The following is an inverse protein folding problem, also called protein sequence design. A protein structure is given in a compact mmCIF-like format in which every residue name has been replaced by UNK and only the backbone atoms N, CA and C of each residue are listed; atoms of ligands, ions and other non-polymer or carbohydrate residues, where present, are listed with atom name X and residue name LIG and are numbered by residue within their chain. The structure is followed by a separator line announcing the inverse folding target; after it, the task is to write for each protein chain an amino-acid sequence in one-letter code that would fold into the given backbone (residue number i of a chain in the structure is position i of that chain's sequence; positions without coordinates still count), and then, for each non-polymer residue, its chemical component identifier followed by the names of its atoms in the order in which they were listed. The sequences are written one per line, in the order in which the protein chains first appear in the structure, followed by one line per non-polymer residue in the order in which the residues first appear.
data_IF_903651360780
#
_entry.id   IF_903651360780
#
_cell.length_a   1.000
_cell.length_b   1.000
_cell.length_c   1.000
_cell.angle_alpha   90.00
_cell.angle_beta   90.00
_cell.angle_gamma   90.00
#
_symmetry.space_group_name_H-M   'P 1'
#
loop_
_entity.id
_entity.type
_entity.pdbx_description
1 polymer ?
#
# COMPACT_ATOMS: atom_id res chain seq x y z
N UNK A 1 1.32 -3.32 10.49
CA UNK A 1 0.17 -3.88 10.42
C UNK A 1 -1.13 -3.70 10.27
N UNK A 2 -1.88 -2.49 11.32
CA UNK A 2 -2.92 -2.31 11.37
C UNK A 2 -3.53 -1.19 10.13
N UNK A 3 -2.55 -0.59 9.87
CA UNK A 3 -2.52 1.08 8.62
C UNK A 3 -2.84 0.35 7.14
N UNK A 4 -2.01 -0.60 7.00
CA UNK A 4 -2.51 -1.91 5.47
C UNK A 4 -4.00 -2.31 5.58
N UNK A 5 -4.28 -3.28 6.88
CA UNK A 5 -5.38 -3.67 7.17
C UNK A 5 -6.53 -2.66 6.74
N UNK A 6 -6.22 -1.72 8.14
CA UNK A 6 -7.22 -0.50 7.88
C UNK A 6 -7.49 0.16 6.49
N UNK A 7 -6.74 0.49 6.07
CA UNK A 7 -6.36 1.06 3.96
C UNK A 7 -7.22 -0.24 2.87
N UNK A 8 -6.87 -1.59 3.01
CA UNK A 8 -6.43 -2.11 2.09
C UNK A 8 -7.67 -3.66 2.59
N UNK A 9 -8.34 -3.29 3.43
CA UNK A 9 -9.22 -4.26 4.13
C UNK A 9 -8.63 -5.81 4.16
N UNK A 10 -9.68 -6.61 4.03
CA UNK A 10 -9.12 -8.20 3.76
C UNK A 10 -8.09 -8.39 3.06
N UNK A 11 -8.10 -7.50 1.60
CA UNK A 11 -6.67 -7.79 0.92
C UNK A 11 -5.42 -7.73 1.17
N UNK A 12 -5.10 -6.66 2.60
CA UNK A 12 -4.11 -6.50 2.97
C UNK A 12 -3.44 -7.88 4.12
N UNK A 13 -4.19 -8.92 3.78
CA UNK A 13 -3.67 -10.24 4.47
C UNK A 13 -2.17 -10.64 3.40
N UNK A 14 -1.76 -10.87 4.10
CA UNK A 14 -0.09 -11.66 3.20
C UNK A 14 0.62 -10.15 2.79
N UNK A 15 0.52 -9.00 2.96
CA UNK A 15 1.42 -7.88 2.68
C UNK A 15 2.45 -7.79 3.76
N UNK A 16 3.30 -7.94 3.75
CA UNK A 16 4.41 -8.01 4.76
C UNK A 16 4.90 -6.04 5.19
N UNK A 17 4.31 -5.48 6.23
CA UNK A 17 4.45 -4.33 6.53
C UNK A 17 5.98 -4.41 7.49
N UNK A 18 7.02 -4.70 6.73
CA UNK A 18 8.25 -4.19 6.83
C UNK A 18 9.04 -2.69 7.06
N UNK A 19 9.80 -2.27 7.92
CA UNK A 19 10.14 -0.75 8.35
C UNK A 19 10.13 -0.25 6.43
N UNK A 20 9.32 0.86 5.75
CA UNK A 20 10.34 1.79 4.99
C UNK A 20 9.46 1.59 3.29
N UNK A 21 8.88 0.08 3.11
CA UNK A 21 8.66 0.10 1.83
C UNK A 21 7.20 -0.69 1.68
N UNK A 22 6.03 0.09 1.63
CA UNK A 22 4.85 -1.18 1.81
C UNK A 22 4.00 -1.00 0.20
N UNK A 23 5.03 -0.04 -0.94
CA UNK A 23 4.26 -0.55 -2.19
C UNK A 23 4.82 -1.18 -3.12
N UNK A 24 5.78 -1.82 -2.86
CA UNK A 24 6.47 -3.04 -3.37
C UNK A 24 5.46 -4.82 -3.10
N UNK A 25 5.72 -4.59 -2.13
CA UNK A 25 4.77 -5.57 -1.39
C UNK A 25 3.47 -6.03 -1.72
N UNK A 26 2.34 -4.41 -2.12
CA UNK A 26 0.95 -4.28 -3.18
C UNK A 26 1.35 -4.68 -4.24
N UNK A 27 2.26 -4.00 -5.00
CA UNK A 27 2.49 -4.33 -6.50
C UNK A 27 2.94 -6.64 -6.64
N UNK A 28 3.59 -6.14 -5.55
CA UNK A 28 3.99 -7.94 -5.80
C UNK A 28 2.69 -8.77 -5.42
N UNK A 29 1.65 -8.29 -4.58
CA UNK A 29 0.82 -8.97 -4.73
C UNK A 29 -0.43 -9.06 -5.57
N UNK A 30 -0.45 -7.69 -6.57
CA UNK A 30 -0.99 -7.78 -7.52
C UNK A 30 -0.41 -8.32 -9.11
N UNK A 31 0.70 -8.75 -8.42
CA UNK A 31 1.59 -8.77 -9.76
C UNK A 31 1.96 -7.88 -10.56
N UNK A 32 2.43 -7.09 -10.34
CA UNK A 32 2.64 -5.67 -11.05
C UNK A 32 1.65 -5.01 -11.79
N UNK A 33 -0.32 -5.55 -11.83
CA UNK A 33 -0.86 -5.33 -13.32
C UNK A 33 -1.25 -3.93 -12.48
N UNK A 34 -2.29 -3.13 -13.44
CA UNK A 34 -3.24 -1.97 -13.32
C UNK A 34 -3.68 -2.04 -12.07
N UNK A 35 -4.23 -2.97 -11.03
CA UNK A 35 -5.06 -3.81 -10.28
C UNK A 35 -4.05 -3.02 -9.18
N UNK A 36 -2.26 -3.34 -8.86
CA UNK A 36 -1.26 -3.35 -8.13
C UNK A 36 -0.96 -1.48 -8.23
N UNK A 37 -1.48 -0.46 -8.91
CA UNK A 37 -1.20 0.60 -9.27
C UNK A 37 -2.33 1.38 -8.41
N UNK A 38 -3.83 0.84 -8.63
CA UNK A 38 -4.88 0.98 -7.84
C UNK A 38 -4.74 1.16 -6.43
N UNK A 39 -4.59 -0.06 -6.14
CA UNK A 39 -4.47 -0.51 -5.03
C UNK A 39 -3.39 0.23 -3.98
N UNK A 40 -2.06 0.69 -4.64
CA UNK A 40 -1.42 1.56 -3.91
C UNK A 40 -2.33 3.06 -3.74
N UNK A 41 -2.22 3.40 -5.22
CA UNK A 41 -2.92 4.75 -5.14
C UNK A 41 -4.15 4.62 -3.75
N UNK A 42 -5.62 3.40 -3.88
CA UNK A 42 -5.96 4.03 -2.05
C UNK A 42 -5.50 3.62 -1.43
N UNK A 43 -4.22 2.95 -1.40
CA UNK A 43 -3.78 3.33 -0.03
C UNK A 43 -2.99 4.58 0.61
N UNK A 44 -2.29 4.79 -0.64
CA UNK A 44 -1.69 6.12 0.06
C UNK A 44 -2.94 7.69 -0.08
N UNK A 45 -3.95 7.30 -0.61
CA UNK A 45 -5.11 8.20 -0.53
C UNK A 45 -5.32 7.75 0.76
N UNK A 46 -5.72 6.85 1.12
CA UNK A 46 -6.27 6.75 2.86
C UNK A 46 -5.32 6.67 4.12
N UNK A 47 -3.57 6.69 3.70
CA UNK A 47 -2.87 6.78 4.59
C UNK A 47 -3.02 8.41 4.78
N UNK A 48 -2.85 8.97 3.80
CA UNK A 48 -3.01 11.15 3.38
C UNK A 48 -4.16 11.19 4.37
N UNK A 49 -5.20 10.71 4.00
CA UNK A 49 -6.37 11.29 5.30
C UNK A 49 -6.41 11.11 6.27
N UNK A 50 -6.02 9.96 6.82
CA UNK A 50 -6.35 9.32 8.52
C UNK A 50 -4.72 9.85 8.87
N UNK A 51 -4.14 9.44 8.28
CA UNK A 51 -2.61 9.61 9.34
C UNK A 51 -1.74 11.18 8.72
N UNK A 52 -2.40 11.36 7.54
CA UNK A 52 -0.99 12.57 7.22
C UNK A 52 0.30 11.98 7.15
N UNK A 53 0.15 10.60 6.41
CA UNK A 53 1.60 10.45 6.02
C UNK A 53 1.40 10.56 4.44
N UNK A 54 2.54 10.67 3.68
CA UNK A 54 3.04 11.28 2.71
C UNK A 54 4.08 10.11 2.23
N UNK A 55 3.41 9.41 1.35
CA UNK A 55 4.63 7.68 1.31
C UNK A 55 4.92 8.06 -0.35
N UNK A 56 6.13 8.55 -0.10
CA UNK A 56 6.43 8.79 -1.42
C UNK A 56 6.84 7.69 -2.49
N UNK A 57 6.33 7.38 -3.09
CA UNK A 57 6.74 6.51 -4.45
C UNK A 57 7.95 6.80 -5.34
N UNK A 58 9.26 5.45 -4.63
CA UNK A 58 9.69 5.62 -5.05
C UNK A 58 10.12 5.11 -6.64
N UNK A 59 10.09 6.61 -7.47
CA UNK A 59 10.70 5.87 -8.93
C UNK A 59 12.00 5.25 -8.90
N UNK A 60 11.70 4.07 -8.85
CA UNK A 60 12.99 3.21 -10.10
C UNK A 60 13.07 3.52 -11.24
#
# INVERSE_FOLDING_TARGET
MTDIKYCLGADAEDIPDKHGNIYEPIRNKYNRTIIGHEKIKSYSECMREEKGYIYREISW
#
